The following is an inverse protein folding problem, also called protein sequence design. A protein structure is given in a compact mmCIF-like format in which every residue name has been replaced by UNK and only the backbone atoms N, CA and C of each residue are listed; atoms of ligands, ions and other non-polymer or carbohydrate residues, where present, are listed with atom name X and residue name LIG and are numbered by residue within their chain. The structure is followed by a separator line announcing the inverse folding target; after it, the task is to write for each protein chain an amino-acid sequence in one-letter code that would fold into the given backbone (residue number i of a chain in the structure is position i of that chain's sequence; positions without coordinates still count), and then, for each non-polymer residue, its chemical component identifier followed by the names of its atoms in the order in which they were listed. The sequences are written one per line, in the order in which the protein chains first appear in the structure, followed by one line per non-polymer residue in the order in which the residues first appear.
data_IF_549076725930
#
_entry.id   IF_549076725930
#
_cell.length_a   1.000
_cell.length_b   1.000
_cell.length_c   1.000
_cell.angle_alpha   90.00
_cell.angle_beta   90.00
_cell.angle_gamma   90.00
#
_symmetry.space_group_name_H-M   'P 1'
#
loop_
_entity.id
_entity.type
_entity.pdbx_description
1 polymer ?
#
# COMPACT_ATOMS: atom_id res chain seq x y z
N UNK A 1 0.54 -18.21 23.86
CA UNK A 1 1.78 -17.31 22.82
C UNK A 1 1.06 -17.66 21.49
N UNK A 2 0.09 -16.86 21.08
CA UNK A 2 -0.03 -16.71 19.26
C UNK A 2 1.00 -16.44 18.78
N UNK A 3 0.69 -16.34 17.08
CA UNK A 3 2.13 -16.53 16.01
C UNK A 3 2.08 -14.93 15.83
N UNK A 4 1.01 -14.09 15.85
CA UNK A 4 1.08 -13.08 16.19
C UNK A 4 2.15 -12.30 17.49
N UNK A 5 2.14 -12.63 18.04
CA UNK A 5 2.91 -12.61 19.61
C UNK A 5 4.76 -13.26 19.62
N UNK A 6 4.67 -14.37 18.35
CA UNK A 6 6.22 -14.65 18.16
C UNK A 6 6.64 -13.52 17.15
N UNK A 7 5.84 -12.94 16.18
CA UNK A 7 6.40 -11.99 15.23
C UNK A 7 6.74 -11.10 16.03
N UNK A 8 6.60 -10.08 17.29
CA UNK A 8 7.20 -9.12 18.07
C UNK A 8 8.37 -9.41 18.56
N UNK A 9 8.18 -10.71 19.10
CA UNK A 9 9.49 -11.80 20.27
C UNK A 9 11.07 -10.94 19.16
N UNK A 10 11.29 -11.05 17.67
CA UNK A 10 12.08 -11.40 16.54
C UNK A 10 12.62 -10.01 16.12
N UNK A 11 11.52 -9.24 16.28
CA UNK A 11 12.48 -7.14 15.76
C UNK A 11 13.68 -7.25 16.57
N UNK A 12 14.50 -7.17 15.22
CA UNK A 12 16.22 -6.38 15.68
C UNK A 12 16.11 -5.44 16.24
N UNK A 13 16.52 -4.85 17.25
CA UNK A 13 16.61 -2.96 17.25
C UNK A 13 16.78 -2.25 16.02
N UNK A 14 17.43 -2.32 15.64
CA UNK A 14 17.83 -1.60 13.77
C UNK A 14 16.62 -1.59 13.11
N UNK A 15 15.58 -3.10 13.16
CA UNK A 15 14.60 -3.23 12.44
C UNK A 15 13.49 -2.49 13.22
N UNK A 16 13.57 -2.62 14.19
CA UNK A 16 12.98 -1.33 14.70
C UNK A 16 13.19 -0.08 14.67
N UNK A 17 14.13 0.45 14.66
CA UNK A 17 14.60 2.16 14.68
C UNK A 17 14.62 2.72 13.03
N UNK A 18 14.79 1.35 12.26
CA UNK A 18 13.87 1.22 10.41
C UNK A 18 12.66 1.78 10.45
N UNK A 19 12.01 0.88 11.39
CA UNK A 19 10.71 1.29 11.12
C UNK A 19 9.86 2.73 11.52
N UNK A 20 10.91 3.20 13.10
CA UNK A 20 10.08 4.84 13.30
C UNK A 20 10.61 5.32 12.56
N UNK A 21 11.97 5.21 11.82
CA UNK A 21 12.63 6.63 10.70
C UNK A 21 11.20 6.53 9.44
N UNK A 22 10.72 5.01 9.06
CA UNK A 22 10.18 5.33 8.16
C UNK A 22 8.83 5.77 8.30
N UNK A 23 8.39 5.87 9.84
CA UNK A 23 7.02 6.08 9.97
C UNK A 23 7.23 7.93 10.13
N UNK A 24 8.45 8.41 10.51
CA UNK A 24 8.78 9.96 10.73
C UNK A 24 8.61 10.41 9.86
N UNK A 25 9.54 9.93 8.62
CA UNK A 25 8.90 10.17 6.78
C UNK A 25 8.06 10.49 6.34
N UNK A 26 7.48 9.30 6.54
CA UNK A 26 6.33 9.42 5.94
C UNK A 26 5.10 10.71 6.53
N UNK A 27 5.22 10.91 8.13
CA UNK A 27 4.81 12.03 9.10
C UNK A 27 4.84 13.17 8.03
N UNK A 28 6.24 13.52 8.07
CA UNK A 28 6.97 14.66 7.25
C UNK A 28 6.32 15.16 5.74
N UNK A 29 6.26 14.34 4.57
CA UNK A 29 5.47 13.69 4.08
C UNK A 29 4.30 14.55 3.78
N UNK A 30 3.20 13.64 4.99
CA UNK A 30 1.99 13.89 4.53
C UNK A 30 1.89 15.46 5.42
N UNK A 31 2.43 16.12 6.38
CA UNK A 31 2.57 17.20 6.74
C UNK A 31 2.80 18.47 5.41
N UNK A 32 3.94 17.85 5.20
CA UNK A 32 3.93 18.81 3.67
C UNK A 32 2.98 18.63 3.06
N UNK A 33 2.44 17.83 2.29
CA UNK A 33 1.18 17.31 1.72
C UNK A 33 0.12 18.31 1.84
N UNK A 34 -0.02 17.87 3.40
CA UNK A 34 -1.20 19.15 3.69
C UNK A 34 -1.00 20.65 3.85
N UNK A 35 -0.01 21.18 3.56
CA UNK A 35 0.20 22.44 4.00
C UNK A 35 0.25 23.08 1.99
N UNK A 36 0.24 21.86 0.79
CA UNK A 36 0.09 22.32 -0.34
C UNK A 36 -1.64 22.95 -0.91
N UNK A 37 -1.39 23.60 -1.87
CA UNK A 37 -2.55 23.86 -2.63
C UNK A 37 -2.76 22.83 -3.70
N UNK A 38 -4.26 22.28 -3.47
CA UNK A 38 -4.55 21.25 -4.09
C UNK A 38 -3.95 20.82 -5.70
N UNK A 39 -3.97 22.28 -6.54
CA UNK A 39 -2.76 21.94 -7.69
C UNK A 39 -1.74 21.57 -7.79
N UNK A 40 -0.82 22.18 -6.57
CA UNK A 40 0.52 22.08 -6.34
C UNK A 40 0.91 20.37 -5.67
N UNK A 41 0.25 19.86 -4.47
CA UNK A 41 -0.64 18.45 -4.45
C UNK A 41 -0.12 17.51 -5.79
N UNK A 42 -1.14 18.09 -6.85
CA UNK A 42 -1.46 17.16 -8.01
C UNK A 42 0.02 17.57 -8.88
N UNK A 43 0.59 18.19 -8.97
CA UNK A 43 1.72 18.28 -9.58
C UNK A 43 3.23 17.46 -9.04
N UNK A 44 2.69 17.36 -7.70
CA UNK A 44 3.87 16.78 -6.91
C UNK A 44 3.82 15.22 -7.21
N UNK A 45 2.71 14.58 -7.05
CA UNK A 45 2.08 13.41 -7.62
C UNK A 45 2.61 13.06 -9.15
N UNK A 46 2.40 13.82 -9.81
CA UNK A 46 2.92 13.81 -10.90
C UNK A 46 4.36 13.78 -11.31
N UNK A 47 5.17 14.34 -10.74
CA UNK A 47 6.28 13.63 -10.41
C UNK A 47 6.72 12.73 -9.86
N UNK A 48 6.50 12.43 -8.67
CA UNK A 48 6.56 11.03 -8.31
C UNK A 48 5.71 10.01 -8.22
N UNK A 49 4.80 10.20 -9.78
CA UNK A 49 4.17 8.99 -9.54
C UNK A 49 5.69 7.82 -9.81
N UNK A 50 4.80 6.55 -9.32
CA UNK A 50 5.82 4.84 -9.60
C UNK A 50 6.06 4.91 -11.04
N UNK A 51 7.57 4.24 -11.36
CA UNK A 51 7.61 4.58 -12.96
C UNK A 51 7.79 3.47 -13.52
N UNK A 52 7.07 2.65 -12.19
CA UNK A 52 6.63 1.10 -13.22
C UNK A 52 5.06 1.54 -12.65
N UNK A 53 4.74 -0.08 -14.15
CA UNK A 53 3.12 -0.19 -14.53
C UNK A 53 2.34 -0.47 -12.81
N UNK A 54 1.56 0.05 -12.34
CA UNK A 54 0.57 -0.21 -11.43
C UNK A 54 -0.06 -2.10 -11.66
N UNK A 55 0.06 -2.46 -12.85
CA UNK A 55 0.34 -3.87 -13.49
C UNK A 55 1.48 -4.24 -12.87
N UNK A 56 1.41 -5.21 -12.15
CA UNK A 56 3.02 -6.03 -11.60
C UNK A 56 2.76 -7.54 -12.39
N UNK A 57 3.55 -8.23 -12.64
CA UNK A 57 4.26 -9.52 -12.27
C UNK A 57 5.16 -10.45 -11.66
N UNK A 58 5.00 -11.27 -10.52
CA UNK A 58 5.36 -11.72 -9.33
C UNK A 58 5.87 -13.09 -8.92
N UNK A 59 6.51 -13.60 -9.15
CA UNK A 59 6.73 -15.09 -8.95
C UNK A 59 6.80 -15.27 -7.02
N UNK A 60 6.14 -15.93 -6.47
CA UNK A 60 6.59 -16.58 -5.32
C UNK A 60 5.84 -17.81 -5.17
N UNK A 61 7.00 -18.75 -4.46
CA UNK A 61 6.96 -19.99 -4.65
C UNK A 61 6.55 -21.02 -5.71
N UNK A 62 7.01 -20.49 -6.89
CA UNK A 62 6.68 -21.33 -7.75
C UNK A 62 4.97 -21.17 -8.45
N UNK A 63 4.75 -19.83 -8.30
CA UNK A 63 3.41 -19.86 -8.79
C UNK A 63 3.29 -18.46 -8.89
N UNK A 64 3.32 -17.99 -9.93
CA UNK A 64 3.23 -16.74 -10.89
C UNK A 64 2.25 -16.15 -10.92
N UNK A 65 2.23 -14.55 -10.07
CA UNK A 65 0.52 -14.10 -9.68
C UNK A 65 1.43 -12.49 -10.65
N UNK A 66 0.02 -12.47 -11.66
CA UNK A 66 -0.12 -11.12 -12.10
C UNK A 66 -1.21 -10.20 -11.80
N UNK A 67 -0.84 -8.85 -11.37
CA UNK A 67 -2.12 -7.89 -10.93
C UNK A 67 -2.14 -6.97 -12.00
N UNK A 68 -3.31 -6.72 -12.42
CA UNK A 68 -3.33 -5.93 -13.53
C UNK A 68 -4.29 -4.57 -13.40
N UNK A 69 -3.64 -3.51 -12.97
CA UNK A 69 -4.35 -2.61 -12.48
C UNK A 69 -5.07 -1.38 -13.76
N UNK A 70 -6.35 -1.77 -13.79
CA UNK A 70 -7.20 -1.05 -14.69
C UNK A 70 -7.89 -0.11 -14.10
N UNK A 71 -7.26 1.23 -14.57
CA UNK A 71 -8.20 2.38 -13.99
C UNK A 71 -9.32 2.88 -15.11
N UNK A 72 -10.38 2.76 -14.56
CA UNK A 72 -11.29 3.04 -15.58
C UNK A 72 -11.81 4.35 -14.72
N UNK A 73 -12.29 5.66 -15.40
CA UNK A 73 -13.01 6.91 -14.78
C UNK A 73 -14.26 6.64 -14.63
N UNK A 74 -14.97 5.66 -15.37
CA UNK A 74 -16.15 5.22 -14.99
C UNK A 74 -16.51 4.04 -14.22
N UNK A 75 -15.81 3.44 -13.66
CA UNK A 75 -15.81 2.51 -12.92
C UNK A 75 -17.34 3.12 -11.84
N UNK A 76 -18.09 2.04 -11.68
CA UNK A 76 -19.14 2.05 -10.36
C UNK A 76 -18.72 1.63 -9.20
N UNK A 77 -17.39 1.35 -8.96
CA UNK A 77 -16.24 1.08 -7.60
C UNK A 77 -15.86 1.68 -7.88
N UNK A 78 -14.85 1.77 -6.78
CA UNK A 78 -13.49 2.95 -6.15
C UNK A 78 -12.76 1.57 -5.94
N UNK A 79 -11.61 1.80 -5.96
CA UNK A 79 -10.42 0.80 -5.19
C UNK A 79 -10.56 0.49 -4.31
N UNK A 80 -11.18 1.13 -3.02
CA UNK A 80 -11.36 0.56 -1.88
C UNK A 80 -12.69 0.10 -1.31
N UNK A 81 -13.64 0.34 -2.15
CA UNK A 81 -14.90 -0.95 -2.53
C UNK A 81 -14.64 -2.27 -2.88
N UNK A 82 -13.68 -2.13 -3.88
CA UNK A 82 -13.15 -3.68 -4.26
C UNK A 82 -12.24 -4.27 -3.88
N UNK A 83 -11.57 -3.48 -2.83
CA UNK A 83 -10.72 -4.17 -2.26
C UNK A 83 -11.37 -4.81 -0.81
N UNK A 84 -12.29 -4.02 -0.22
CA UNK A 84 -13.22 -4.59 0.15
C UNK A 84 -14.16 -6.06 -0.03
N UNK A 85 -14.62 -5.74 -0.99
CA UNK A 85 -15.08 -6.76 -1.60
C UNK A 85 -14.57 -8.22 -1.37
N UNK A 86 -13.40 -7.69 -2.12
CA UNK A 86 -12.50 -9.14 -2.54
C UNK A 86 -12.08 -9.73 -1.27
N UNK A 87 -11.85 -8.77 -0.16
CA UNK A 87 -11.37 -9.60 1.08
C UNK A 87 -12.19 -9.83 2.13
N UNK A 88 -13.39 -9.65 2.39
CA UNK A 88 -14.75 -9.69 2.67
C UNK A 88 -15.34 -11.28 1.93
N UNK A 89 -15.31 -11.25 0.69
CA UNK A 89 -15.50 -12.30 0.23
C UNK A 89 -15.33 -13.73 0.44
N UNK A 90 -13.96 -13.93 1.07
CA UNK A 90 -12.95 -14.88 1.66
C UNK A 90 -13.69 -15.24 2.97
N UNK A 91 -14.39 -14.64 3.37
CA UNK A 91 -14.88 -14.83 4.59
C UNK A 91 -15.98 -15.73 4.91
N UNK A 92 -17.09 -16.16 3.51
CA UNK A 92 -18.24 -16.44 3.38
C UNK A 92 -18.54 -18.24 2.81
N UNK A 93 -17.57 -18.67 3.04
CA UNK A 93 -17.63 -20.11 2.56
C UNK A 93 -16.95 -21.04 3.48
N UNK A 94 -17.76 -21.08 4.80
CA UNK A 94 -17.58 -22.76 5.48
C UNK A 94 -19.41 -23.11 5.03
#
# INVERSE_FOLDING_TARGET
MTEQERYFDNITEEEFAEGISIRRLIDDITDRLAAMAKEERLEWFRQAQYPHPVSFTREIDGTIYTVNAHFKQGASESLQEKTERILLKNHGKD
#
